data_IF_198776661562
#
_entry.id   IF_198776661562
#
_cell.length_a   1.000
_cell.length_b   1.000
_cell.length_c   1.000
_cell.angle_alpha   90.00
_cell.angle_beta   90.00
_cell.angle_gamma   90.00
#
_symmetry.space_group_name_H-M   'P 1'
#
loop_
_entity.id
_entity.type
_entity.pdbx_description
1 polymer ?
#
# COMPACT_ATOMS: atom_id res chain seq x y z
N UNK A 1 8.69 -10.67 -0.58
CA UNK A 1 8.72 -8.89 -1.07
C UNK A 1 9.72 -8.58 -0.06
N UNK A 2 8.89 -8.30 1.71
CA UNK A 2 9.31 -7.07 2.56
C UNK A 2 10.88 -7.46 2.49
N UNK A 3 11.45 -9.02 2.95
CA UNK A 3 13.11 -8.73 2.45
C UNK A 3 13.78 -8.93 1.48
N UNK A 4 13.37 -8.73 0.24
CA UNK A 4 14.07 -8.84 -1.00
C UNK A 4 14.12 -7.29 -1.01
N UNK A 5 13.03 -6.45 -0.68
CA UNK A 5 13.01 -5.04 -0.48
C UNK A 5 14.41 -4.24 0.36
N UNK A 6 14.20 -4.94 1.48
CA UNK A 6 15.24 -4.58 2.33
C UNK A 6 16.73 -4.83 2.13
N UNK A 7 17.12 -5.99 1.43
CA UNK A 7 18.50 -6.53 0.93
C UNK A 7 18.80 -5.50 -0.47
N UNK A 8 17.65 -5.29 -1.19
CA UNK A 8 17.82 -4.23 -2.15
C UNK A 8 18.11 -2.56 -2.38
N UNK A 9 17.52 -2.58 -0.86
CA UNK A 9 17.73 -0.96 -0.20
C UNK A 9 18.98 -1.02 -0.02
N UNK A 10 19.52 -2.40 0.84
CA UNK A 10 20.57 -1.88 1.69
C UNK A 10 22.24 -2.34 0.77
N UNK A 11 21.66 -2.37 -0.58
CA UNK A 11 22.98 -2.69 -1.31
C UNK A 11 24.19 -1.96 -1.50
N UNK A 12 24.09 -0.41 -1.22
CA UNK A 12 25.76 0.22 -1.06
C UNK A 12 26.00 0.44 0.22
N UNK A 13 25.48 -0.45 1.26
CA UNK A 13 26.12 -0.50 2.41
C UNK A 13 26.78 0.84 3.42
N UNK A 14 26.17 2.11 2.72
CA UNK A 14 26.24 3.56 3.48
C UNK A 14 25.22 3.40 4.46
N UNK A 15 25.43 4.36 5.56
CA UNK A 15 24.86 4.28 6.48
C UNK A 15 23.35 5.13 6.66
N UNK A 16 23.67 6.09 4.73
CA UNK A 16 22.50 6.35 4.95
C UNK A 16 21.16 5.37 3.80
N UNK A 17 21.86 4.54 3.54
CA UNK A 17 21.27 3.30 2.73
C UNK A 17 20.90 2.55 3.78
N UNK A 18 21.27 2.20 4.25
CA UNK A 18 20.76 1.28 5.69
C UNK A 18 19.79 1.54 6.70
N UNK A 19 20.01 2.93 7.05
CA UNK A 19 19.06 3.62 7.86
C UNK A 19 17.52 3.85 6.47
N UNK A 20 17.70 3.95 5.67
CA UNK A 20 16.59 3.96 4.54
C UNK A 20 16.09 2.49 4.57
N UNK A 21 16.81 1.41 4.69
CA UNK A 21 16.36 0.29 4.70
C UNK A 21 16.08 -0.17 5.86
N UNK A 22 16.04 -0.08 6.78
CA UNK A 22 15.65 -0.15 8.03
C UNK A 22 14.26 0.66 8.37
N UNK A 23 13.56 1.19 7.75
CA UNK A 23 12.57 2.41 7.61
C UNK A 23 11.56 2.02 6.87
N UNK A 24 12.38 1.41 5.60
CA UNK A 24 11.31 0.48 4.85
C UNK A 24 11.16 -0.80 5.37
N UNK A 25 11.71 -1.44 5.97
CA UNK A 25 11.54 -3.06 6.13
C UNK A 25 10.52 -3.16 7.55
N UNK A 26 10.59 -1.66 8.47
CA UNK A 26 9.79 -1.50 10.03
C UNK A 26 8.65 -1.36 9.39
N UNK A 27 8.55 -0.31 8.52
CA UNK A 27 7.27 0.61 8.19
C UNK A 27 5.97 -1.13 7.12
N UNK A 28 6.88 -1.68 6.06
CA UNK A 28 6.43 -2.85 5.76
C UNK A 28 6.32 -4.17 6.67
N UNK A 29 6.46 -4.29 7.62
CA UNK A 29 6.50 -5.29 8.71
C UNK A 29 5.03 -4.49 9.53
N UNK A 30 5.23 -3.25 9.86
CA UNK A 30 3.94 -3.33 10.25
C UNK A 30 2.05 -3.77 9.41
N UNK A 31 2.63 -3.72 8.14
CA UNK A 31 1.84 -4.21 7.29
C UNK A 31 1.55 -5.64 6.95
N UNK A 32 2.79 -6.56 7.65
CA UNK A 32 2.69 -8.08 7.62
C UNK A 32 2.06 -8.52 8.43
N UNK A 33 2.13 -7.65 9.78
CA UNK A 33 1.91 -8.54 10.85
C UNK A 33 -0.24 -8.00 10.55
N UNK A 34 -0.29 -6.82 9.97
CA UNK A 34 -1.92 -6.61 10.14
C UNK A 34 -2.48 -7.78 9.29
N UNK A 35 -1.77 -7.77 7.96
CA UNK A 35 -2.19 -8.95 7.26
C UNK A 35 -2.17 -10.45 7.79
N UNK A 36 -1.36 -11.10 9.00
CA UNK A 36 -1.34 -11.97 10.00
C UNK A 36 -2.86 -12.11 10.32
N UNK A 37 -2.81 -11.06 10.83
CA UNK A 37 -4.36 -10.51 11.80
C UNK A 37 -5.36 -10.87 11.17
N UNK A 38 -5.96 -10.25 9.87
CA UNK A 38 -6.81 -10.68 8.94
C UNK A 38 -7.13 -12.06 8.81
N UNK A 39 -5.63 -12.74 8.23
CA UNK A 39 -5.60 -14.48 7.96
C UNK A 39 -6.53 -15.13 9.84
N UNK A 40 -6.13 -14.50 10.57
CA UNK A 40 -6.68 -15.25 12.02
C UNK A 40 -8.01 -14.71 12.00
N UNK A 41 -8.48 -13.51 11.75
CA UNK A 41 -9.92 -13.83 12.13
C UNK A 41 -10.77 -14.37 11.32
N UNK A 42 -9.96 -15.12 9.60
CA UNK A 42 -10.16 -15.52 8.62
C UNK A 42 -10.78 -17.01 9.27
N UNK A 43 -9.99 -17.18 9.68
CA UNK A 43 -9.67 -18.61 10.39
C UNK A 43 -10.85 -18.76 11.55
N UNK A 44 -11.63 -18.00 12.11
CA UNK A 44 -12.48 -18.25 13.32
C UNK A 44 -13.55 -18.07 12.28
N UNK A 45 -13.92 -17.87 11.19
CA UNK A 45 -15.12 -18.14 10.37
C UNK A 45 -14.52 -19.60 9.62
N UNK A 46 -14.39 -20.38 10.07
CA UNK A 46 -13.80 -21.63 9.19
C UNK A 46 -13.58 -21.46 7.63
N UNK A 47 -13.67 -20.05 6.81
CA UNK A 47 -13.77 -19.84 5.34
C UNK A 47 -12.61 -18.61 5.02
N UNK A 48 -11.62 -19.69 4.02
CA UNK A 48 -10.20 -18.88 3.83
C UNK A 48 -10.75 -18.58 2.09
N UNK A 49 -11.82 -18.89 1.83
CA UNK A 49 -12.24 -18.59 0.91
C UNK A 49 -12.80 -17.03 0.33
N UNK A 50 -12.09 -16.02 0.09
CA UNK A 50 -11.86 -14.58 -0.23
C UNK A 50 -13.45 -13.68 -0.56
N UNK A 51 -13.36 -15.44 -1.95
CA UNK A 51 -14.95 -15.24 -2.57
C UNK A 51 -16.24 -15.38 -1.62
N UNK A 52 -16.44 -16.38 -0.80
CA UNK A 52 -17.30 -16.94 0.19
C UNK A 52 -17.96 -16.16 1.47
N UNK A 53 -17.91 -14.82 1.12
CA UNK A 53 -18.53 -14.35 2.68
C UNK A 53 -19.68 -13.88 2.83
N UNK A 54 -20.75 -14.48 3.85
CA UNK A 54 -21.90 -14.09 4.36
C UNK A 54 -21.33 -12.72 5.19
N UNK A 55 -22.54 -11.84 5.17
CA UNK A 55 -22.62 -10.51 5.62
C UNK A 55 -22.69 -10.62 7.31
N UNK A 56 -21.67 -10.65 7.78
CA UNK A 56 -21.52 -10.52 9.50
C UNK A 56 -20.95 -9.62 9.74
N UNK A 57 -20.96 -9.41 11.16
CA UNK A 57 -20.55 -8.26 11.88
C UNK A 57 -18.83 -8.81 11.95
N UNK A 58 -18.52 -9.62 11.94
CA UNK A 58 -17.05 -10.18 11.75
C UNK A 58 -16.34 -9.77 10.21
N UNK A 59 -17.06 -9.75 9.16
CA UNK A 59 -16.64 -9.56 8.31
C UNK A 59 -16.52 -7.84 8.00
N UNK A 60 -16.72 -7.39 8.73
CA UNK A 60 -16.75 -5.47 8.50
C UNK A 60 -15.49 -5.31 9.24
N UNK A 61 -15.20 -5.64 10.72
CA UNK A 61 -14.02 -5.46 11.30
C UNK A 61 -12.82 -6.06 10.66
N UNK A 62 -12.72 -7.31 10.09
CA UNK A 62 -11.81 -7.83 8.80
C UNK A 62 -11.58 -7.19 7.68
N UNK A 63 -12.46 -6.09 6.99
CA UNK A 63 -12.32 -5.24 5.78
C UNK A 63 -11.64 -4.08 6.25
N UNK A 64 -12.09 -4.09 7.78
CA UNK A 64 -10.83 -2.66 8.51
C UNK A 64 -9.52 -3.37 8.24
N UNK A 65 -9.69 -3.96 8.94
CA UNK A 65 -7.81 -4.61 9.10
C UNK A 65 -7.00 -4.82 7.85
N UNK A 66 -7.95 -5.44 6.78
CA UNK A 66 -7.58 -5.58 5.20
C UNK A 66 -7.27 -4.40 4.20
N UNK A 67 -8.14 -3.12 4.86
CA UNK A 67 -7.77 -1.61 4.43
C UNK A 67 -6.35 -1.15 5.24
N UNK A 68 -6.18 -1.20 6.27
CA UNK A 68 -5.28 -0.71 7.34
C UNK A 68 -3.68 -1.56 6.67
N UNK A 69 -4.18 -2.81 5.95
CA UNK A 69 -2.65 -3.42 5.68
C UNK A 69 -2.99 -3.06 4.25
N UNK A 70 -3.43 -2.76 3.54
CA UNK A 70 -3.47 -2.78 2.12
C UNK A 70 -2.95 -1.13 2.03
N UNK A 71 -3.14 -0.08 2.87
CA UNK A 71 -2.91 1.26 3.42
C UNK A 71 -1.04 1.41 3.38
N UNK A 72 -1.07 0.54 4.00
CA UNK A 72 0.61 0.20 4.85
C UNK A 72 1.65 0.17 3.67
N UNK A 73 1.24 -1.48 2.88
CA UNK A 73 1.70 -1.16 1.76
C UNK A 73 1.61 -0.36 0.59
N UNK A 74 0.64 -0.01 0.52
CA UNK A 74 0.80 1.26 -1.09
C UNK A 74 0.94 2.67 -0.43
N UNK A 75 1.58 2.36 0.87
CA UNK A 75 2.58 3.88 1.41
C UNK A 75 1.30 5.35 1.45
N UNK A 76 -0.12 4.82 1.88
CA UNK A 76 -0.94 6.03 2.20
C UNK A 76 -0.23 6.46 3.70
N UNK A 77 -0.97 7.49 3.74
CA UNK A 77 -0.67 8.47 5.03
C UNK A 77 -1.34 7.60 5.87
N UNK A 78 -0.92 7.45 7.18
CA UNK A 78 0.33 8.12 7.68
C UNK A 78 1.74 7.10 7.21
N UNK A 79 1.57 6.16 6.60
CA UNK A 79 3.06 5.58 6.03
C UNK A 79 3.95 5.42 5.00
N UNK A 80 3.63 7.02 4.43
CA UNK A 80 4.10 7.24 2.94
C UNK A 80 5.40 7.58 3.26
N UNK A 81 5.52 7.71 4.69
CA UNK A 81 7.44 8.09 4.44
C UNK A 81 8.50 7.37 3.91
N UNK A 82 8.28 5.78 4.02
CA UNK A 82 9.28 5.04 3.39
C UNK A 82 9.68 4.95 1.97
N UNK A 83 8.22 5.43 1.34
CA UNK A 83 8.66 5.63 -0.41
C UNK A 83 9.56 6.42 -0.81
N UNK A 84 9.80 7.08 -0.28
CA UNK A 84 10.74 8.34 -0.83
C UNK A 84 12.09 8.00 -0.48
N UNK A 85 12.00 7.42 0.72
CA UNK A 85 13.31 7.02 1.39
C UNK A 85 14.04 5.96 0.18
N UNK A 86 13.24 4.69 0.18
CA UNK A 86 13.66 3.59 -0.43
C UNK A 86 14.64 4.08 -2.04
N UNK A 87 13.90 5.56 -2.36
CA UNK A 87 15.01 5.88 -3.76
C UNK A 87 16.63 5.47 -3.38
N UNK A 88 17.10 5.62 -2.18
CA UNK A 88 18.68 5.68 -1.62
C UNK A 88 18.87 3.83 -2.77
N UNK A 89 17.93 3.28 -3.38
CA UNK A 89 18.54 1.80 -4.12
C UNK A 89 18.74 2.19 -5.20
N UNK A 90 20.09 1.50 -6.16
CA UNK A 90 20.16 1.52 -7.46
C UNK A 90 18.82 1.79 -8.02
N UNK A 91 19.11 2.43 -9.34
CA UNK A 91 18.30 2.67 -10.43
C UNK A 91 17.17 1.68 -11.06
N UNK A 92 17.67 0.64 -11.28
CA UNK A 92 17.15 -0.15 -11.48
C UNK A 92 16.36 -1.33 -10.88
N UNK A 93 16.51 -0.99 -9.77
CA UNK A 93 15.72 -1.61 -8.45
C UNK A 93 14.88 -0.59 -8.22
N UNK A 94 15.19 0.75 -7.97
CA UNK A 94 13.96 1.57 -7.97
C UNK A 94 12.79 1.27 -8.99
N UNK A 95 13.08 1.17 -10.32
CA UNK A 95 12.02 0.76 -11.39
C UNK A 95 11.60 -0.38 -11.07
N UNK A 96 12.02 -1.38 -10.27
CA UNK A 96 11.32 -3.08 -10.11
C UNK A 96 10.89 -2.69 -8.92
N UNK A 97 10.83 -2.15 -7.84
CA UNK A 97 10.23 -2.34 -6.26
C UNK A 97 9.08 -0.72 -6.22
N UNK A 98 8.91 -0.04 -7.13
CA UNK A 98 7.99 1.41 -7.31
C UNK A 98 7.45 1.00 -8.50
N UNK A 99 7.59 0.48 -9.90
CA UNK A 99 6.47 0.28 -10.52
C UNK A 99 5.44 -1.20 -10.37
N UNK A 100 6.21 -2.16 -10.19
CA UNK A 100 5.69 -4.24 -10.66
C UNK A 100 5.20 -4.21 -8.85
N UNK A 101 5.98 -4.38 -7.79
CA UNK A 101 5.93 -5.43 -6.99
C UNK A 101 5.86 -5.06 -5.40
N UNK A 102 5.88 -3.73 -4.71
CA UNK A 102 5.68 -3.81 -3.63
C UNK A 102 4.59 -2.85 -3.38
N UNK A 103 4.30 -1.57 -3.76
CA UNK A 103 3.59 -0.79 -4.07
C UNK A 103 2.09 -1.38 -4.16
N UNK A 104 2.01 -1.75 -5.62
CA UNK A 104 1.17 -2.35 -6.47
C UNK A 104 0.53 -3.35 -5.30
N UNK A 105 0.94 -4.26 -5.00
CA UNK A 105 0.59 -5.30 -3.89
C UNK A 105 -0.02 -5.02 -3.07
N UNK A 106 -0.37 -3.86 -2.32
CA UNK A 106 -1.25 -3.62 -1.44
C UNK A 106 -2.45 -2.45 -2.08
N UNK A 107 -2.38 -2.55 -3.37
CA UNK A 107 -3.67 -2.01 -4.51
C UNK A 107 -4.26 -3.54 -4.64
N UNK A 108 -3.64 -4.44 -5.25
CA UNK A 108 -4.02 -5.71 -5.37
C UNK A 108 -4.83 -7.15 -4.38
N UNK A 109 -4.28 -6.48 -3.28
CA UNK A 109 -5.02 -7.20 -2.07
C UNK A 109 -6.49 -6.22 -1.88
N UNK A 110 -6.55 -5.41 -1.92
CA UNK A 110 -7.95 -4.21 -1.57
C UNK A 110 -8.76 -4.76 -3.23
N UNK A 111 -8.36 -4.71 -4.34
CA UNK A 111 -8.68 -5.47 -5.64
C UNK A 111 -9.43 -6.96 -4.99
N UNK A 112 -8.89 -7.59 -4.87
CA UNK A 112 -9.01 -9.31 -4.62
C UNK A 112 -9.97 -9.27 -3.11
N UNK A 113 -10.05 -9.00 -2.14
CA UNK A 113 -11.13 -8.75 -1.18
C UNK A 113 -12.07 -7.44 -1.40
N UNK A 114 -12.25 -7.34 -2.10
CA UNK A 114 -13.18 -5.69 -2.75
C UNK A 114 -14.52 -6.39 -1.80
N UNK A 115 -15.22 -7.47 -2.33
CA UNK A 115 -16.52 -7.69 -1.67
C UNK A 115 -16.76 -7.69 0.03
N UNK A 116 -15.68 -8.14 0.38
CA UNK A 116 -15.44 -8.14 2.09
C UNK A 116 -15.44 -6.59 2.36
N UNK A 117 -14.73 -5.97 1.90
CA UNK A 117 -14.27 -4.76 1.96
C UNK A 117 -15.48 -3.74 2.19
N UNK A 118 -15.90 -3.60 0.62
CA UNK A 118 -17.71 -3.21 0.91
C UNK A 118 -18.33 -3.68 1.71
N UNK A 119 -18.32 -4.11 2.79
CA UNK A 119 -19.53 -4.53 3.43
C UNK A 119 -18.93 -3.65 4.82
N UNK A 120 -17.41 -2.84 4.75
CA UNK A 120 -17.20 -1.89 6.28
C UNK A 120 -17.13 -0.52 5.24
N UNK A 121 -18.29 0.25 5.27
CA UNK A 121 -18.58 1.72 4.62
C UNK A 121 -18.11 2.57 5.27
N UNK A 122 -17.88 2.37 7.02
CA UNK A 122 -16.85 3.15 8.07
C UNK A 122 -15.59 3.09 7.34
N UNK A 123 -14.83 2.26 6.99
CA UNK A 123 -13.49 1.73 6.28
C UNK A 123 -13.47 2.29 5.11
N UNK A 124 -14.18 2.26 4.17
CA UNK A 124 -14.17 2.60 2.68
C UNK A 124 -14.37 3.98 2.83
N UNK A 125 -15.21 4.81 3.37
CA UNK A 125 -15.29 6.16 4.13
C UNK A 125 -13.80 6.90 4.41
N UNK A 126 -13.16 6.10 5.52
CA UNK A 126 -11.65 6.57 5.65
C UNK A 126 -10.84 6.79 4.57
N UNK A 127 -10.46 5.14 4.02
CA UNK A 127 -9.75 4.93 2.67
C UNK A 127 -9.95 6.33 1.77
N UNK A 128 -11.60 6.73 1.55
CA UNK A 128 -11.40 7.88 0.45
C UNK A 128 -10.77 9.08 1.25
N UNK A 129 -10.90 9.08 2.44
CA UNK A 129 -10.33 10.63 2.42
C UNK A 129 -8.59 10.62 2.71
N UNK A 130 -8.46 9.31 2.83
CA UNK A 130 -6.82 9.18 3.49
C UNK A 130 -6.42 9.15 1.86
N UNK A 131 -7.11 8.31 0.99
CA UNK A 131 -6.22 8.69 -0.43
C UNK A 131 -6.93 9.93 -1.20
N UNK A 132 -7.14 10.95 -0.92
CA UNK A 132 -7.49 12.26 -1.29
C UNK A 132 -6.44 13.02 -0.27
N UNK A 133 -6.17 12.67 0.29
CA UNK A 133 -5.22 13.18 1.19
C UNK A 133 -3.31 13.28 0.95
N UNK A 134 -3.38 11.63 0.88
CA UNK A 134 -1.75 11.26 0.21
C UNK A 134 -1.90 12.19 -1.28
N UNK A 135 -2.53 11.89 -1.71
CA UNK A 135 -2.54 12.21 -3.16
C UNK A 135 -2.57 13.56 -3.14
N UNK A 136 -2.31 14.94 -2.40
CA UNK A 136 -2.71 16.42 -2.03
C UNK A 136 -1.13 16.42 -1.65
N UNK A 137 -1.07 15.81 -0.75
CA UNK A 137 0.81 15.49 -0.08
C UNK A 137 1.68 15.02 -1.10
N UNK A 138 1.09 14.26 -1.91
CA UNK A 138 2.48 13.75 -2.89
C UNK A 138 2.47 14.57 -3.77
N UNK A 139 1.25 15.41 -4.54
CA UNK A 139 1.47 16.30 -5.77
C UNK A 139 2.42 17.54 -5.04
N UNK A 140 1.72 18.16 -3.94
CA UNK A 140 2.71 19.49 -3.20
C UNK A 140 3.95 18.96 -2.82
N UNK A 141 4.35 18.02 -2.36
CA UNK A 141 5.68 17.41 -1.83
C UNK A 141 6.73 17.58 -3.43
N UNK A 142 6.08 17.24 -4.60
CA UNK A 142 6.68 16.48 -5.79
C UNK A 142 7.33 18.02 -6.31
N UNK A 143 6.39 19.19 -6.31
CA UNK A 143 6.74 20.53 -6.79
C UNK A 143 8.06 20.92 -5.94
N UNK A 144 7.86 20.57 -4.46
CA UNK A 144 9.24 21.20 -3.84
C UNK A 144 10.58 20.74 -4.18
N UNK A 145 10.63 18.97 -4.53
CA UNK A 145 11.66 18.67 -4.48
C UNK A 145 12.78 18.40 -5.51
N UNK A 146 14.14 18.87 -5.92
CA UNK A 146 15.11 19.11 -6.76
C UNK A 146 15.58 17.48 -6.60
N UNK A 147 15.33 16.72 -6.51
CA UNK A 147 15.90 15.16 -6.72
C UNK A 147 15.13 14.41 -7.47
N UNK A 148 15.17 13.88 -9.08
CA UNK A 148 14.25 13.55 -10.20
C UNK A 148 13.75 12.24 -9.61
N UNK A 149 14.74 11.58 -9.00
CA UNK A 149 14.28 9.89 -8.38
C UNK A 149 13.33 10.60 -6.84
N UNK A 150 13.25 11.47 -6.12
CA UNK A 150 12.17 11.22 -5.27
C UNK A 150 10.99 12.30 -5.96
N UNK A 151 11.20 12.81 -7.20
CA UNK A 151 9.66 13.25 -7.46
C UNK A 151 9.21 12.20 -8.69
N UNK A 152 10.13 11.33 -8.95
CA UNK A 152 9.28 9.84 -9.49
C UNK A 152 8.79 9.24 -8.25
N UNK A 153 9.18 9.16 -7.21
CA UNK A 153 8.53 8.09 -6.46
C UNK A 153 7.53 8.86 -5.54
N UNK A 154 7.43 10.44 -5.38
CA UNK A 154 6.24 10.84 -5.09
C UNK A 154 4.83 10.81 -6.09
N UNK A 155 5.79 10.80 -7.40
CA UNK A 155 4.03 10.66 -8.49
C UNK A 155 4.04 9.58 -8.33
N UNK A 156 4.57 8.09 -8.50
CA UNK A 156 4.36 7.06 -7.81
C UNK A 156 3.27 7.15 -6.79
N UNK A 157 3.69 8.03 -5.83
CA UNK A 157 2.67 7.83 -4.64
C UNK A 157 1.22 8.26 -5.11
N UNK A 158 1.24 9.73 -5.93
CA UNK A 158 -0.27 10.41 -6.25
C UNK A 158 -0.56 9.43 -7.23
N UNK A 159 -0.39 8.68 -8.05
CA UNK A 159 -0.51 7.51 -8.72
C UNK A 159 -1.33 6.40 -8.02
N UNK A 160 -0.71 5.55 -7.19
CA UNK A 160 -1.17 4.64 -5.81
C UNK A 160 -2.22 5.40 -5.35
N UNK A 161 -2.57 6.98 -4.70
CA UNK A 161 -3.44 7.04 -4.43
C UNK A 161 -4.44 7.47 -5.03
N UNK A 162 -4.50 8.07 -6.28
CA UNK A 162 -5.95 7.79 -7.13
C UNK A 162 -6.44 6.29 -7.08
N UNK A 163 -5.29 5.31 -7.19
CA UNK A 163 -5.99 4.14 -7.40
C UNK A 163 -6.78 3.73 -6.14
N UNK A 164 -6.42 3.72 -5.08
CA UNK A 164 -7.05 3.41 -3.91
C UNK A 164 -7.98 4.39 -3.80
N UNK A 165 -8.54 5.82 -4.66
CA UNK A 165 -9.56 6.23 -4.21
C UNK A 165 -10.31 5.76 -4.92
N UNK A 166 -9.98 5.36 -6.59
CA UNK A 166 -11.16 4.71 -7.69
C UNK A 166 -11.58 3.28 -6.67
N UNK A 167 -10.83 2.53 -5.63
CA UNK A 167 -11.39 1.45 -4.83
C UNK A 167 -12.11 1.93 -3.68
N UNK A 168 -12.44 2.96 -3.29
CA UNK A 168 -13.08 3.42 -2.27
C UNK A 168 -14.08 4.22 -2.70
N UNK A 169 -14.37 4.47 -4.04
CA UNK A 169 -15.62 5.12 -5.03
C UNK A 169 -16.26 3.76 -5.08
N UNK A 170 -16.09 2.54 -5.07
CA UNK A 170 -16.66 1.71 -5.46
C UNK A 170 -16.38 1.07 -7.07
N UNK A 171 -15.21 1.57 -7.65
CA UNK A 171 -14.67 1.41 -9.20
C UNK A 171 -13.39 0.23 -8.76
N UNK A 172 -13.72 -0.74 -8.80
CA UNK A 172 -12.20 -1.66 -8.38
C UNK A 172 -11.98 -1.82 -9.96
N UNK A 173 -12.60 -2.50 -11.16
CA UNK A 173 -12.42 -2.47 -12.22
C UNK A 173 -11.42 -1.22 -12.76
N UNK A 174 -11.46 -0.13 -12.60
CA UNK A 174 -11.23 0.98 -13.16
C UNK A 174 -9.79 0.84 -12.04
N UNK A 175 -9.48 1.17 -10.90
CA UNK A 175 -8.35 1.18 -10.24
C UNK A 175 -7.38 -0.55 -10.55
N UNK A 176 -8.09 -1.73 -11.44
CA UNK A 176 -7.07 -2.48 -11.77
C UNK A 176 -6.91 -1.96 -13.03
N UNK A 177 -7.49 -1.43 -13.97
CA UNK A 177 -7.19 -0.86 -15.68
C UNK A 177 -6.15 0.28 -15.23
N UNK A 178 -5.87 1.33 -14.00
CA UNK A 178 -5.07 2.34 -14.15
C UNK A 178 -3.94 1.17 -13.62
N UNK A 179 -3.87 0.45 -12.68
CA UNK A 179 -2.69 -0.51 -12.27
C UNK A 179 -1.98 -1.61 -13.30
N UNK A 180 -2.48 -1.52 -14.13
CA UNK A 180 -1.77 -2.28 -15.77
C UNK A 180 -1.35 -1.32 -16.49
N UNK A 181 -1.66 -0.10 -16.59
CA UNK A 181 -1.10 1.21 -17.51
C UNK A 181 -0.12 1.74 -17.02
#
# INVERSE_FOLDING_TARGET
>A
LGLTSFLLVAFYQNNKSLASAMLTALTNRVGDTLVLASISFMLNEMNWVIYNYSPMIISASIGFVLILAGMTKSAQVPFCAWLPAAMAAPTPVSSLVHSSTLVTAGVYLLLRSYKMISLSEGAMKMLMVVSVLTLLVAGSSAVRVYDLKKVIALSTLSQLSVMMFCVSIGAPLVAFFHLVT
#
